data_IF_272491222647
#
_entry.id   IF_272491222647
#
_cell.length_a   1.000
_cell.length_b   1.000
_cell.length_c   1.000
_cell.angle_alpha   90.00
_cell.angle_beta   90.00
_cell.angle_gamma   90.00
#
_symmetry.space_group_name_H-M   'P 1'
#
loop_
_entity.id
_entity.type
_entity.pdbx_description
1 polymer ?
#
# COMPACT_ATOMS: atom_id res chain seq x y z
N UNK A 1 -18.39 -80.71 -11.22
CA UNK A 1 -19.27 -79.34 -11.19
C UNK A 1 -18.07 -78.38 -10.67
N UNK A 2 -17.56 -77.49 -11.49
CA UNK A 2 -16.48 -76.45 -11.23
C UNK A 2 -17.02 -75.24 -10.74
N UNK A 3 -16.97 -74.53 -9.46
CA UNK A 3 -17.11 -73.27 -8.67
C UNK A 3 -16.07 -72.74 -9.12
N UNK A 4 -16.31 -71.71 -10.27
CA UNK A 4 -15.34 -70.37 -10.27
C UNK A 4 -15.56 -69.31 -9.40
N UNK A 5 -14.93 -69.17 -8.46
CA UNK A 5 -14.96 -68.00 -7.43
C UNK A 5 -14.59 -66.66 -8.16
N UNK A 6 -15.10 -65.49 -8.74
CA UNK A 6 -14.50 -64.41 -9.71
C UNK A 6 -14.01 -63.44 -8.21
N UNK A 7 -13.03 -63.02 -8.15
CA UNK A 7 -11.91 -62.09 -7.74
C UNK A 7 -12.40 -61.00 -8.05
N UNK A 8 -12.57 -59.81 -7.50
CA UNK A 8 -12.89 -58.56 -7.93
C UNK A 8 -11.77 -57.74 -7.47
N UNK A 9 -10.80 -57.11 -8.16
CA UNK A 9 -9.88 -56.73 -7.91
C UNK A 9 -10.28 -55.12 -7.74
N UNK A 10 -10.32 -54.12 -6.56
CA UNK A 10 -10.59 -53.46 -6.22
C UNK A 10 -9.55 -52.46 -6.18
N UNK A 11 -9.51 -51.49 -7.46
CA UNK A 11 -8.14 -50.71 -7.26
C UNK A 11 -8.71 -49.68 -7.02
N UNK A 12 -7.94 -49.40 -6.12
CA UNK A 12 -8.00 -47.72 -4.85
C UNK A 12 -7.39 -47.12 -6.09
N UNK A 13 -7.71 -45.95 -6.17
CA UNK A 13 -7.35 -45.09 -6.97
C UNK A 13 -6.95 -43.81 -6.32
N UNK A 14 -5.61 -43.99 -5.53
CA UNK A 14 -5.08 -42.85 -4.26
C UNK A 14 -5.00 -41.19 -5.32
N UNK A 15 -5.98 -40.94 -5.34
CA UNK A 15 -5.73 -39.18 -5.33
C UNK A 15 -4.38 -38.73 -5.05
N UNK A 16 -3.96 -38.68 -5.52
CA UNK A 16 -2.45 -37.40 -5.49
C UNK A 16 -3.45 -35.97 -5.02
N UNK A 17 -3.91 -34.90 -4.24
CA UNK A 17 -4.05 -34.03 -3.81
C UNK A 17 -2.74 -33.19 -4.43
N UNK A 18 -2.72 -32.70 -4.97
CA UNK A 18 -1.40 -31.90 -5.14
C UNK A 18 -0.98 -31.10 -3.81
N UNK A 19 0.07 -31.17 -3.21
CA UNK A 19 0.19 -30.36 -1.82
C UNK A 19 0.84 -29.15 -2.89
N UNK A 20 0.02 -28.28 -2.69
CA UNK A 20 0.68 -26.36 -2.59
C UNK A 20 1.76 -26.63 -1.96
N UNK A 21 2.72 -26.66 -1.94
CA UNK A 21 3.94 -26.39 -1.52
C UNK A 21 3.67 -24.23 -1.71
N UNK A 22 3.47 -24.23 -0.04
CA UNK A 22 3.09 -22.79 0.01
C UNK A 22 4.30 -22.46 -0.10
N UNK A 23 5.25 -21.89 -0.99
CA UNK A 23 6.18 -21.09 -0.79
C UNK A 23 6.39 -20.09 0.08
N UNK A 24 7.10 -20.21 0.99
CA UNK A 24 6.84 -19.14 2.41
C UNK A 24 7.71 -17.93 1.88
N UNK A 25 7.29 -16.86 1.52
CA UNK A 25 8.36 -16.00 1.40
C UNK A 25 9.13 -15.33 2.07
N UNK A 26 9.98 -15.72 1.61
CA UNK A 26 11.43 -15.13 2.65
C UNK A 26 11.92 -14.06 2.01
N UNK A 27 11.64 -13.08 2.87
CA UNK A 27 11.60 -11.56 3.06
C UNK A 27 12.74 -11.29 1.97
N UNK A 28 13.00 -9.98 1.32
CA UNK A 28 14.15 -9.53 0.32
C UNK A 28 14.82 -8.73 1.42
N UNK A 29 15.93 -8.20 0.65
CA UNK A 29 16.41 -6.97 1.63
C UNK A 29 15.54 -5.94 1.13
N UNK A 30 15.07 -5.72 0.06
CA UNK A 30 14.41 -4.29 0.44
C UNK A 30 13.19 -4.78 1.29
N UNK A 31 12.64 -5.88 1.74
CA UNK A 31 11.59 -5.97 2.88
C UNK A 31 12.16 -5.49 3.93
N UNK A 32 13.28 -5.90 4.19
CA UNK A 32 14.10 -5.59 5.46
C UNK A 32 14.57 -4.23 5.32
N UNK A 33 14.64 -3.44 4.55
CA UNK A 33 14.91 -2.17 4.84
C UNK A 33 13.58 -1.40 4.53
N UNK A 34 12.71 -1.93 4.36
CA UNK A 34 11.43 -1.41 4.33
C UNK A 34 11.16 -1.18 5.81
N UNK A 35 10.95 -2.91 6.69
CA UNK A 35 11.19 -2.48 7.63
C UNK A 35 11.67 -2.00 8.81
N UNK A 36 12.83 -1.85 8.21
CA UNK A 36 13.91 -0.82 8.72
C UNK A 36 13.38 0.50 8.66
N UNK A 37 12.75 1.14 8.14
CA UNK A 37 11.70 2.46 8.16
C UNK A 37 10.75 2.44 8.47
N UNK A 38 9.71 1.53 8.96
CA UNK A 38 9.17 1.49 9.59
C UNK A 38 9.15 2.11 11.10
N UNK A 39 7.90 2.97 11.07
CA UNK A 39 7.85 4.18 12.60
C UNK A 39 6.36 3.98 12.74
N UNK A 40 6.70 4.38 14.17
CA UNK A 40 5.21 4.36 15.04
C UNK A 40 5.47 4.19 16.25
N UNK A 41 4.18 3.42 17.07
CA UNK A 41 4.24 3.07 18.58
C UNK A 41 4.47 1.30 18.32
N UNK A 42 3.25 1.27 16.79
CA UNK A 42 2.85 -0.60 16.88
C UNK A 42 3.70 -0.77 15.56
N UNK A 43 5.11 -0.77 15.62
CA UNK A 43 6.35 -1.38 14.35
C UNK A 43 5.66 -2.51 13.72
N UNK A 44 5.56 -3.76 15.16
CA UNK A 44 4.89 -5.33 14.44
C UNK A 44 3.78 -4.52 13.64
N UNK A 45 2.67 -3.87 13.80
CA UNK A 45 1.73 -4.12 12.86
C UNK A 45 2.40 -2.58 11.17
N UNK A 46 3.22 -2.05 11.41
CA UNK A 46 3.80 -1.31 9.66
C UNK A 46 4.84 -2.53 9.37
N UNK A 47 5.18 -3.05 9.94
CA UNK A 47 6.36 -4.16 9.68
C UNK A 47 5.21 -5.04 8.56
N UNK A 48 4.22 -5.67 9.15
CA UNK A 48 3.47 -6.25 8.81
C UNK A 48 2.45 -5.97 7.36
N UNK A 49 1.88 -4.22 7.38
CA UNK A 49 1.84 -3.49 6.59
C UNK A 49 2.59 -3.73 5.13
N UNK A 50 4.15 -3.31 5.73
CA UNK A 50 5.04 -2.91 4.48
C UNK A 50 5.48 -4.18 3.40
N UNK A 51 4.85 -5.55 4.64
CA UNK A 51 4.99 -6.48 4.05
C UNK A 51 3.90 -7.20 2.97
N UNK A 52 2.87 -6.76 3.11
CA UNK A 52 1.64 -6.69 2.38
C UNK A 52 1.88 -5.64 1.36
N UNK A 53 2.30 -4.56 1.58
CA UNK A 53 3.04 -3.39 0.58
C UNK A 53 3.75 -3.82 -0.57
N UNK A 54 4.73 -5.10 -0.28
CA UNK A 54 6.12 -5.62 -1.10
C UNK A 54 5.26 -6.68 -2.45
N UNK A 55 3.98 -6.81 -1.64
CA UNK A 55 3.47 -7.71 -2.96
C UNK A 55 2.41 -6.74 -3.73
N UNK A 56 2.29 -5.43 -3.52
CA UNK A 56 1.61 -4.89 -4.95
C UNK A 56 2.63 -4.12 -5.70
N UNK A 57 2.18 -3.21 -6.55
CA UNK A 57 2.96 -2.39 -7.24
C UNK A 57 3.44 -1.20 -6.61
N UNK A 58 3.01 -1.25 -5.29
CA UNK A 58 3.98 0.18 -4.68
C UNK A 58 5.00 0.05 -4.34
N UNK A 59 5.69 -1.36 -4.10
CA UNK A 59 6.91 -0.69 -3.55
C UNK A 59 8.25 0.38 -3.55
N UNK A 60 8.17 0.62 -4.76
CA UNK A 60 8.92 1.48 -5.47
C UNK A 60 8.42 2.97 -4.41
N UNK A 61 7.10 3.32 -4.62
CA UNK A 61 6.42 4.94 -4.55
C UNK A 61 6.42 4.56 -2.62
N UNK A 62 5.92 3.57 -2.08
CA UNK A 62 6.29 3.37 -0.85
C UNK A 62 7.40 3.68 -0.29
N UNK A 63 7.19 5.25 0.58
CA UNK A 63 9.06 5.48 1.14
C UNK A 63 8.53 4.68 3.06
N UNK A 64 7.64 5.24 3.25
CA UNK A 64 7.07 4.94 5.11
C UNK A 64 5.83 4.67 5.39
N UNK A 65 6.05 3.63 6.20
CA UNK A 65 4.49 2.82 6.27
C UNK A 65 5.08 3.63 8.45
N UNK A 66 3.67 3.66 9.09
CA UNK A 66 3.56 3.68 10.45
C UNK A 66 2.07 3.48 11.10
N UNK A 67 2.23 2.85 12.32
CA UNK A 67 1.60 2.44 12.83
C UNK A 67 1.26 3.09 14.55
N UNK A 68 -0.33 3.38 14.65
CA UNK A 68 -0.14 4.59 15.76
C UNK A 68 -1.38 3.98 16.11
N UNK A 69 -1.09 3.78 17.79
CA UNK A 69 -2.66 3.85 18.79
C UNK A 69 -2.81 5.01 19.51
N UNK A 70 -3.79 5.81 19.21
CA UNK A 70 -4.30 6.79 19.90
C UNK A 70 -5.78 7.01 20.35
N UNK A 71 -5.69 7.23 21.58
CA UNK A 71 -7.38 7.02 22.28
C UNK A 71 -8.00 5.75 22.53
N UNK A 72 -6.21 4.60 21.56
CA UNK A 72 -7.60 3.02 21.73
C UNK A 72 -7.87 2.91 20.21
N UNK A 73 -7.22 3.76 19.34
CA UNK A 73 -7.91 3.75 18.00
C UNK A 73 -6.40 3.62 16.47
N UNK A 74 -6.15 2.69 16.22
CA UNK A 74 -5.48 2.50 15.66
C UNK A 74 -5.53 3.23 14.17
N UNK A 75 -4.03 3.55 14.24
CA UNK A 75 -4.60 4.67 12.55
C UNK A 75 -3.15 4.64 12.12
N UNK A 76 -3.35 4.12 10.87
CA UNK A 76 -1.83 3.89 9.99
C UNK A 76 -1.92 4.86 9.07
N UNK A 77 -0.11 5.76 8.97
CA UNK A 77 0.13 6.19 7.71
C UNK A 77 0.88 5.45 6.57
N UNK A 78 0.32 6.11 5.52
CA UNK A 78 1.26 5.84 4.80
C UNK A 78 1.99 6.68 3.26
N UNK A 79 3.23 7.00 3.73
CA UNK A 79 3.57 8.01 3.25
C UNK A 79 4.32 7.47 1.13
N UNK A 80 3.63 8.09 0.37
CA UNK A 80 4.45 7.23 -1.13
C UNK A 80 5.20 8.67 -1.28
N UNK A 81 6.15 8.33 -1.94
CA UNK A 81 7.17 9.52 -2.50
C UNK A 81 6.85 9.71 -4.05
N UNK A 82 6.03 11.10 -4.46
CA UNK A 82 5.42 10.84 -5.42
C UNK A 82 6.37 11.44 -6.67
N UNK A 83 7.61 11.43 -6.60
CA UNK A 83 8.21 11.93 -7.86
C UNK A 83 8.10 10.90 -9.07
N UNK A 84 8.21 9.46 -8.69
CA UNK A 84 8.04 9.01 -10.19
C UNK A 84 7.12 8.14 -9.69
N UNK A 85 5.79 7.94 -10.57
CA UNK A 85 4.96 6.23 -10.25
C UNK A 85 5.79 5.34 -11.69
N UNK A 86 5.53 3.91 -11.14
CA UNK A 86 6.04 2.91 -12.01
C UNK A 86 5.62 2.88 -13.44
N UNK A 87 4.75 3.74 -13.23
CA UNK A 87 4.34 3.75 -15.44
C UNK A 87 2.88 5.61 -15.18
N UNK A 88 2.80 6.02 -15.98
CA UNK A 88 2.16 7.10 -16.44
C UNK A 88 0.66 6.78 -16.13
N UNK A 89 -0.02 7.28 -15.22
CA UNK A 89 -1.45 7.37 -14.66
C UNK A 89 -1.74 8.50 -14.69
N UNK A 90 -3.31 8.44 -14.65
CA UNK A 90 -4.38 9.54 -15.26
C UNK A 90 -4.60 9.47 -13.47
N UNK A 91 -5.38 10.66 -12.94
CA UNK A 91 -5.88 10.96 -11.44
C UNK A 91 -6.80 9.71 -11.22
N UNK A 92 -7.85 9.54 -12.27
CA UNK A 92 -8.43 7.78 -12.07
C UNK A 92 -8.09 6.91 -11.63
N UNK A 93 -6.74 6.96 -12.50
CA UNK A 93 -5.87 5.07 -12.55
C UNK A 93 -5.26 5.25 -10.65
N UNK A 94 -4.63 6.42 -10.46
CA UNK A 94 -3.70 6.69 -9.08
C UNK A 94 -4.28 6.53 -8.08
N UNK A 95 -6.46 6.73 -8.02
CA UNK A 95 -7.17 6.38 -7.10
C UNK A 95 -7.67 5.23 -7.17
N UNK A 96 -8.18 4.42 -8.22
CA UNK A 96 -8.05 2.89 -8.47
C UNK A 96 -6.95 2.50 -8.24
N UNK A 97 -5.78 2.65 -7.88
CA UNK A 97 -4.84 1.85 -7.07
C UNK A 97 -4.31 2.14 -5.72
N UNK A 98 -4.93 3.59 -5.22
CA UNK A 98 -4.86 3.26 -3.91
C UNK A 98 -6.10 3.16 -3.19
N UNK A 99 -7.38 2.69 -4.11
CA UNK A 99 -8.41 2.50 -3.43
C UNK A 99 -7.55 0.70 -2.91
N UNK A 100 -7.36 -0.04 -4.24
CA UNK A 100 -7.02 -1.57 -3.99
C UNK A 100 -5.70 -1.43 -3.00
N UNK A 101 -4.93 -0.36 -3.08
CA UNK A 101 -4.02 -0.22 -1.78
C UNK A 101 -4.61 -0.39 -0.69
N UNK A 102 -5.32 0.23 -0.43
CA UNK A 102 -6.24 0.33 0.98
C UNK A 102 -7.01 -1.05 1.47
N UNK A 103 -7.39 -1.50 0.14
CA UNK A 103 -7.80 -3.55 0.47
C UNK A 103 -6.60 -3.81 1.42
N UNK A 104 -5.88 -4.22 0.70
CA UNK A 104 -4.49 -4.79 1.08
C UNK A 104 -4.27 -4.09 2.60
N UNK A 105 -3.88 -3.02 3.10
CA UNK A 105 -3.41 -2.06 3.80
C UNK A 105 -4.96 -2.82 5.21
N UNK A 106 -6.02 -2.81 4.96
CA UNK A 106 -6.48 -2.57 5.53
C UNK A 106 -6.75 -4.67 6.29
N UNK A 107 -6.49 -5.47 5.39
CA UNK A 107 -6.31 -7.19 5.36
C UNK A 107 -4.96 -6.97 6.56
N UNK A 108 -4.05 -6.44 5.82
CA UNK A 108 -2.96 -6.85 7.02
C UNK A 108 -3.15 -6.18 8.48
N UNK A 109 -3.86 -5.24 8.49
CA UNK A 109 -4.25 -4.88 10.16
C UNK A 109 -5.75 -4.72 10.47
N UNK A 110 -6.23 -5.48 10.42
CA UNK A 110 -7.55 -6.00 10.51
C UNK A 110 -8.36 -4.74 11.96
N UNK A 111 -7.69 -4.45 12.91
CA UNK A 111 -7.91 -3.71 14.21
C UNK A 111 -7.90 -2.08 13.50
N UNK A 112 -7.41 -1.86 12.44
CA UNK A 112 -7.29 -0.56 12.19
C UNK A 112 -8.56 0.33 11.79
N UNK A 113 -8.53 1.26 12.05
CA UNK A 113 -9.82 2.24 11.89
C UNK A 113 -9.70 2.90 10.28
N UNK A 114 -8.88 3.30 10.61
CA UNK A 114 -8.22 4.54 9.68
C UNK A 114 -6.61 4.21 8.58
N UNK A 115 -7.24 5.06 7.85
CA UNK A 115 -5.15 5.38 7.39
C UNK A 115 -4.99 6.41 6.62
N UNK A 116 -4.37 7.04 6.67
CA UNK A 116 -3.89 8.44 6.59
C UNK A 116 -3.17 7.92 5.10
N UNK A 117 -3.25 8.29 3.85
CA UNK A 117 -2.10 8.69 2.64
C UNK A 117 -1.52 10.18 2.16
N UNK A 118 -0.36 9.84 2.34
CA UNK A 118 -0.21 11.29 1.64
C UNK A 118 1.56 11.06 0.74
N UNK A 119 1.35 12.06 -0.32
CA UNK A 119 2.55 12.20 -1.22
C UNK A 119 3.15 12.58 -1.03
N UNK A 120 4.54 12.67 -1.33
CA UNK A 120 5.37 14.17 -1.04
C UNK A 120 6.22 14.06 -2.25
N UNK A 121 6.34 15.26 -2.68
CA UNK A 121 7.82 15.69 -3.44
C UNK A 121 8.98 16.31 -3.33
N UNK A 122 10.22 16.67 -3.28
CA UNK A 122 11.58 17.09 -3.22
C UNK A 122 10.94 18.42 -3.41
N UNK A 123 11.29 19.39 -2.38
CA UNK A 123 11.54 20.80 -3.13
C UNK A 123 12.70 21.13 -3.78
N UNK A 124 12.63 21.72 -4.67
CA UNK A 124 14.38 21.61 -5.61
C UNK A 124 14.48 23.24 -5.01
N UNK A 125 15.64 23.33 -4.27
CA UNK A 125 16.11 24.36 -3.78
C UNK A 125 17.51 24.82 -4.93
N UNK A 126 17.25 26.24 -5.87
CA UNK A 126 18.45 26.54 -6.42
C UNK A 126 19.65 26.22 -5.85
N UNK A 127 20.64 25.69 -6.15
CA UNK A 127 21.74 25.48 -6.34
C UNK A 127 22.28 26.98 -5.80
N UNK A 128 21.59 28.02 -6.20
CA UNK A 128 22.21 29.19 -4.98
C UNK A 128 21.64 30.21 -4.24
N UNK A 129 20.87 29.39 -3.58
CA UNK A 129 20.19 29.61 -2.20
C UNK A 129 21.06 29.45 -1.33
N UNK A 130 22.25 29.66 -0.55
CA UNK A 130 22.99 29.82 0.67
C UNK A 130 21.51 29.60 1.84
N UNK A 131 21.33 28.61 1.79
CA UNK A 131 20.73 28.59 3.35
C UNK A 131 21.63 28.34 4.51
N UNK A 132 21.37 29.30 4.67
CA UNK A 132 22.02 30.18 6.15
C UNK A 132 21.74 28.95 7.39
N UNK A 133 22.44 28.46 7.91
CA UNK A 133 22.37 27.02 8.81
C UNK A 133 21.26 26.80 9.56
N UNK A 134 20.53 27.24 10.12
CA UNK A 134 19.56 27.40 11.50
C UNK A 134 18.00 27.16 11.24
N UNK A 135 17.58 26.92 9.78
CA UNK A 135 16.63 26.79 9.68
C UNK A 135 16.21 25.47 8.60
N UNK A 136 16.18 24.35 9.45
CA UNK A 136 16.28 23.16 8.47
C UNK A 136 14.40 23.48 7.38
N UNK A 137 14.39 23.54 6.42
CA UNK A 137 13.76 24.22 5.67
C UNK A 137 13.24 22.56 5.20
N UNK A 138 11.70 22.49 4.73
CA UNK A 138 11.30 21.35 4.27
C UNK A 138 11.91 21.14 3.00
N UNK A 139 12.10 19.76 3.23
CA UNK A 139 13.19 19.56 2.14
C UNK A 139 12.18 18.67 1.10
N UNK A 140 10.75 18.68 1.46
CA UNK A 140 9.68 17.96 0.83
C UNK A 140 8.25 18.76 1.03
N UNK A 141 7.15 18.47 0.30
CA UNK A 141 5.93 19.00 0.34
C UNK A 141 5.34 18.03 -0.18
N UNK A 142 3.87 18.33 0.70
CA UNK A 142 2.72 17.46 0.43
C UNK A 142 2.28 17.78 -1.05
N UNK A 143 2.06 16.59 -2.10
CA UNK A 143 1.15 17.45 -3.21
C UNK A 143 -0.09 16.43 -3.28
N UNK A 144 -0.47 15.22 -2.53
CA UNK A 144 -1.56 14.68 -2.26
C UNK A 144 -1.82 14.02 -0.86
N UNK A 145 -3.01 14.64 -0.36
CA UNK A 145 -3.43 13.55 1.28
C UNK A 145 -4.50 13.07 0.98
N UNK A 146 -5.04 11.56 1.80
CA UNK A 146 -6.24 10.87 1.79
C UNK A 146 -6.24 10.53 2.52
N UNK A 147 -7.68 10.90 3.59
CA UNK A 147 -7.98 9.60 4.89
C UNK A 147 -9.11 8.65 4.78
N UNK A 148 -8.77 7.92 4.96
CA UNK A 148 -9.59 6.62 4.66
C UNK A 148 -10.50 5.95 5.95
N UNK A 149 -11.19 6.06 6.20
CA UNK A 149 -11.47 5.34 7.38
C UNK A 149 -12.24 3.59 6.59
N UNK A 150 -11.99 2.63 7.40
CA UNK A 150 -12.69 1.65 7.12
C UNK A 150 -14.24 0.81 7.08
N UNK A 151 -14.91 2.26 7.25
CA UNK A 151 -16.57 1.83 7.36
C UNK A 151 -16.44 2.50 5.94
N UNK A 152 -15.77 3.31 5.30
CA UNK A 152 -16.01 3.98 3.75
C UNK A 152 -16.13 2.58 2.87
N UNK A 153 -17.07 2.76 1.66
CA UNK A 153 -16.93 1.94 0.90
C UNK A 153 -16.01 2.31 -0.44
N UNK A 154 -15.56 1.17 -0.99
CA UNK A 154 -14.68 1.40 -2.25
C UNK A 154 -14.71 2.37 -3.32
N UNK A 155 -16.46 2.47 -3.64
CA UNK A 155 -16.99 3.44 -4.48
C UNK A 155 -16.89 4.89 -3.77
N UNK A 156 -18.01 5.03 -2.17
CA UNK A 156 -17.13 6.26 -1.76
C UNK A 156 -16.36 6.60 -1.78
N UNK A 157 -15.12 6.40 -1.33
CA UNK A 157 -13.87 6.71 -1.62
C UNK A 157 -13.38 7.01 -2.64
N UNK A 158 -13.57 6.26 -3.59
CA UNK A 158 -13.47 6.93 -4.95
C UNK A 158 -13.96 8.34 -5.01
N UNK A 159 -15.05 8.32 -5.49
CA UNK A 159 -16.08 9.42 -5.59
C UNK A 159 -15.61 11.12 -4.45
N UNK A 160 -15.34 10.70 -3.29
CA UNK A 160 -14.79 11.64 -2.76
C UNK A 160 -13.69 11.77 -2.55
N UNK A 161 -12.42 10.82 -3.33
CA UNK A 161 -10.51 11.13 -3.76
C UNK A 161 -10.98 12.05 -4.86
N UNK A 162 -12.11 11.76 -5.95
CA UNK A 162 -12.06 12.66 -7.09
C UNK A 162 -12.50 14.37 -6.93
N UNK A 163 -13.75 14.08 -5.89
CA UNK A 163 -14.31 15.48 -5.71
C UNK A 163 -13.23 16.95 -5.42
N UNK A 164 -12.30 16.28 -4.40
CA UNK A 164 -11.67 17.43 -3.90
C UNK A 164 -12.91 17.79 -2.59
N UNK A 165 -12.10 17.84 -0.65
CA UNK A 165 -12.61 18.23 -0.12
C UNK A 165 -12.51 16.99 0.99
N UNK A 166 -12.84 17.31 1.97
CA UNK A 166 -13.21 16.40 3.04
C UNK A 166 -12.41 14.93 3.53
N UNK A 167 -11.05 16.09 4.10
CA UNK A 167 -9.83 14.82 4.02
C UNK A 167 -9.07 14.47 2.96
N UNK A 168 -9.56 15.22 1.46
CA UNK A 168 -8.54 14.85 0.35
C UNK A 168 -7.82 16.28 0.15
N UNK A 169 -6.69 16.29 -0.04
CA UNK A 169 -5.75 17.59 -0.69
C UNK A 169 -4.94 16.67 -2.24
N UNK A 170 -5.86 17.85 -2.96
CA UNK A 170 -4.50 17.71 -4.37
C UNK A 170 -3.70 18.98 -4.42
N UNK A 171 -2.38 18.96 -4.73
CA UNK A 171 -1.70 20.09 -5.49
C UNK A 171 -1.99 20.40 -6.90
N UNK A 172 -2.44 21.17 -7.22
CA UNK A 172 -3.22 21.46 -8.86
C UNK A 172 -2.15 21.18 -9.90
N UNK A 173 -1.13 21.82 -9.31
CA UNK A 173 0.21 21.86 -10.38
C UNK A 173 0.94 20.74 -10.30
N UNK A 174 1.43 19.92 -9.17
CA UNK A 174 1.63 18.52 -9.29
C UNK A 174 0.85 17.57 -9.94
N UNK A 175 -0.79 17.69 -9.63
CA UNK A 175 -1.44 17.37 -10.85
C UNK A 175 -1.72 17.02 -12.17
N UNK A 176 -1.00 18.43 -13.00
CA UNK A 176 -1.30 18.92 -13.83
C UNK A 176 0.36 18.16 -14.69
N UNK A 177 1.43 18.14 -13.89
CA UNK A 177 2.76 18.32 -14.43
C UNK A 177 2.74 16.41 -14.29
N UNK A 178 1.91 15.94 -13.29
CA UNK A 178 2.63 13.98 -13.01
C UNK A 178 1.68 13.65 -13.46
N UNK A 179 0.29 14.01 -13.55
CA UNK A 179 -0.70 13.09 -14.49
C UNK A 179 -1.05 13.03 -15.69
N UNK A 180 -1.60 12.20 -16.12
CA UNK A 180 -2.16 12.32 -17.60
C UNK A 180 -3.46 13.22 -17.37
N UNK A 181 -3.73 14.07 -18.17
CA UNK A 181 -5.48 14.31 -18.87
C UNK A 181 -6.43 13.10 -18.79
N UNK A 182 -7.02 13.05 -18.84
CA UNK A 182 -8.46 11.54 -18.79
C UNK A 182 -8.89 12.59 -20.23
N UNK A 183 -8.56 11.29 -20.76
CA UNK A 183 -8.89 11.29 -22.38
C UNK A 183 -10.89 11.47 -23.17
#
# INVERSE_FOLDING_TARGET
LRNRTKAALLAILALAAPSSVAFAYAPSVADLDAAARAVGNRRDIAQSIGRAIFRTQWPAEVNQVSANEIDGHLILGIRIWGVKFHHPMTRVDFIDEIVSLTSDIFSAAPDAEEIDFWAAVPIDVSKDEVVSGDLARPTSRTVFSLTVLRSESAQALHQRAMEEGDGVFWDSQWTRDELRPVS
#
